data_IF_762880325995
#
_entry.id   IF_762880325995
#
_cell.length_a   1.000
_cell.length_b   1.000
_cell.length_c   1.000
_cell.angle_alpha   90.00
_cell.angle_beta   90.00
_cell.angle_gamma   90.00
#
_symmetry.space_group_name_H-M   'P 1'
#
loop_
_entity.id
_entity.type
_entity.pdbx_description
1 polymer ?
2 non-polymer ?
3 non-polymer ?
4 water ?
#
# COMPACT_ATOMS: atom_id res chain seq x y z
N UNK A 20 3.74 -16.46 1.66
CA UNK A 20 3.12 -15.39 0.80
C UNK A 20 1.68 -15.76 0.26
N UNK A 21 0.73 -14.92 0.49
CA UNK A 21 -0.67 -15.19 0.05
C UNK A 21 -0.89 -14.64 -1.32
N UNK A 22 -1.48 -15.46 -2.18
CA UNK A 22 -1.64 -15.22 -3.61
C UNK A 22 -3.08 -15.14 -3.96
N UNK A 23 -3.40 -14.22 -4.88
CA UNK A 23 -4.75 -14.09 -5.41
C UNK A 23 -4.80 -14.64 -6.85
N UNK A 24 -5.74 -15.53 -7.07
CA UNK A 24 -5.96 -16.17 -8.38
C UNK A 24 -7.38 -15.82 -8.86
N UNK A 25 -7.57 -15.95 -10.15
CA UNK A 25 -8.87 -15.87 -10.73
C UNK A 25 -9.71 -16.95 -10.16
N UNK A 26 -10.88 -16.63 -9.62
CA UNK A 26 -11.75 -17.61 -9.06
C UNK A 26 -12.34 -18.60 -10.03
N UNK A 27 -12.50 -18.17 -11.25
CA UNK A 27 -13.06 -19.02 -12.32
C UNK A 27 -12.06 -20.03 -12.89
N UNK A 28 -10.82 -19.63 -13.11
CA UNK A 28 -9.90 -20.50 -13.83
C UNK A 28 -8.62 -20.78 -13.09
N UNK A 29 -8.32 -20.06 -12.02
CA UNK A 29 -7.11 -20.25 -11.28
C UNK A 29 -5.86 -19.52 -11.75
N UNK A 30 -6.00 -18.71 -12.79
CA UNK A 30 -4.96 -17.89 -13.25
C UNK A 30 -4.37 -17.05 -12.08
N UNK A 31 -3.07 -16.99 -11.96
CA UNK A 31 -2.44 -16.17 -10.92
C UNK A 31 -2.53 -14.70 -11.28
N UNK A 32 -2.94 -13.86 -10.33
CA UNK A 32 -3.19 -12.45 -10.58
C UNK A 32 -2.35 -11.53 -9.71
N UNK A 33 -2.41 -11.68 -8.37
CA UNK A 33 -1.67 -10.74 -7.52
C UNK A 33 -1.33 -11.38 -6.20
N UNK A 34 -0.97 -10.53 -5.23
CA UNK A 34 -0.41 -10.95 -3.97
C UNK A 34 -0.91 -10.06 -2.85
N UNK A 35 -1.14 -10.64 -1.69
CA UNK A 35 -1.51 -9.82 -0.54
C UNK A 35 -0.50 -8.73 -0.22
N UNK A 36 0.77 -8.99 -0.43
CA UNK A 36 1.77 -8.01 -0.16
C UNK A 36 1.82 -6.86 -1.14
N UNK A 37 0.97 -6.91 -2.17
CA UNK A 37 0.79 -5.80 -3.10
C UNK A 37 -0.50 -5.02 -2.82
N UNK A 38 -1.20 -5.30 -1.76
CA UNK A 38 -2.38 -4.47 -1.43
C UNK A 38 -1.92 -3.04 -1.21
N UNK A 39 -2.77 -2.11 -1.63
CA UNK A 39 -2.44 -0.72 -1.68
C UNK A 39 -3.48 0.10 -0.97
N UNK A 40 -3.11 0.90 0.04
CA UNK A 40 -4.15 1.63 0.84
C UNK A 40 -4.52 2.94 0.15
N UNK A 41 -5.21 2.86 -0.97
CA UNK A 41 -5.76 4.06 -1.67
C UNK A 41 -6.84 4.66 -0.87
N UNK A 42 -6.68 5.97 -0.59
CA UNK A 42 -7.67 6.62 0.21
C UNK A 42 -7.67 6.14 1.64
N UNK A 43 -6.66 5.46 2.06
CA UNK A 43 -6.60 4.94 3.44
C UNK A 43 -6.88 3.48 3.58
N UNK A 44 -7.36 2.81 2.57
CA UNK A 44 -7.72 1.40 2.75
C UNK A 44 -7.68 0.75 1.44
N UNK A 45 -7.29 -0.56 1.40
CA UNK A 45 -7.37 -1.28 0.16
C UNK A 45 -8.77 -1.60 -0.28
N UNK A 46 -9.72 -1.69 0.63
CA UNK A 46 -11.08 -2.13 0.31
C UNK A 46 -12.01 -0.94 0.15
N UNK A 47 -12.75 -0.95 -0.97
CA UNK A 47 -13.76 0.04 -1.27
C UNK A 47 -14.98 -0.68 -1.78
N UNK A 48 -16.13 -0.51 -1.08
CA UNK A 48 -17.40 -1.05 -1.53
C UNK A 48 -18.05 0.07 -2.30
N UNK A 49 -18.33 -0.14 -3.56
CA UNK A 49 -18.68 0.89 -4.50
C UNK A 49 -19.79 0.46 -5.44
N UNK A 50 -20.38 1.36 -6.16
CA UNK A 50 -21.30 1.01 -7.19
C UNK A 50 -21.03 1.88 -8.40
N UNK A 51 -21.39 1.35 -9.58
CA UNK A 51 -21.25 2.13 -10.79
C UNK A 51 -22.63 2.86 -11.10
N UNK A 52 -22.64 3.73 -12.08
CA UNK A 52 -23.88 4.49 -12.28
C UNK A 52 -25.01 3.67 -12.62
N UNK A 53 -24.80 2.48 -13.21
CA UNK A 53 -25.88 1.56 -13.51
C UNK A 53 -26.35 0.73 -12.33
N UNK A 54 -25.74 0.94 -11.18
CA UNK A 54 -26.22 0.23 -10.03
C UNK A 54 -25.60 -1.11 -9.76
N UNK A 55 -24.50 -1.43 -10.41
CA UNK A 55 -23.79 -2.64 -10.12
C UNK A 55 -22.88 -2.40 -8.91
N UNK A 56 -22.89 -3.25 -7.94
CA UNK A 56 -22.18 -3.10 -6.72
C UNK A 56 -20.96 -4.02 -6.70
N UNK A 57 -19.83 -3.52 -6.24
CA UNK A 57 -18.55 -4.24 -6.19
C UNK A 57 -17.84 -4.00 -4.94
N UNK A 58 -17.14 -5.02 -4.44
CA UNK A 58 -16.18 -4.91 -3.35
C UNK A 58 -14.82 -4.93 -4.01
N UNK A 59 -14.21 -3.75 -4.14
CA UNK A 59 -12.97 -3.56 -4.85
C UNK A 59 -11.83 -3.52 -3.88
N UNK A 60 -10.75 -4.27 -4.21
CA UNK A 60 -9.50 -4.24 -3.48
C UNK A 60 -8.43 -3.69 -4.38
N UNK A 61 -7.67 -2.74 -3.84
CA UNK A 61 -6.63 -2.10 -4.58
C UNK A 61 -5.29 -2.82 -4.42
N UNK A 62 -4.62 -3.03 -5.51
CA UNK A 62 -3.30 -3.70 -5.58
C UNK A 62 -2.39 -2.82 -6.39
N UNK A 63 -1.13 -2.71 -5.96
CA UNK A 63 -0.17 -1.91 -6.75
C UNK A 63 0.21 -2.55 -8.06
N UNK A 64 0.26 -3.85 -8.07
CA UNK A 64 0.76 -4.68 -9.19
C UNK A 64 -0.13 -5.86 -9.34
N UNK A 65 -0.25 -6.35 -10.56
CA UNK A 65 -1.00 -7.52 -10.88
C UNK A 65 -0.57 -8.01 -12.26
N UNK A 66 -0.71 -9.28 -12.49
CA UNK A 66 -0.42 -9.90 -13.79
C UNK A 66 -1.58 -10.80 -14.18
N UNK A 67 -1.47 -11.42 -15.36
CA UNK A 67 -2.48 -12.31 -15.79
C UNK A 67 -3.73 -11.67 -16.33
N UNK A 68 -3.67 -10.37 -16.57
CA UNK A 68 -4.87 -9.59 -16.95
C UNK A 68 -4.75 -9.10 -18.37
N UNK A 69 -5.88 -8.91 -19.02
CA UNK A 69 -5.98 -8.25 -20.32
C UNK A 69 -6.84 -6.99 -20.11
N UNK A 70 -6.32 -5.84 -20.51
CA UNK A 70 -7.08 -4.61 -20.42
C UNK A 70 -7.86 -4.37 -21.72
N UNK A 71 -9.05 -3.89 -21.61
CA UNK A 71 -9.87 -3.63 -22.81
C UNK A 71 -10.43 -2.25 -22.78
N UNK A 72 -10.74 -1.73 -23.98
CA UNK A 72 -11.31 -0.41 -24.09
C UNK A 72 -10.32 0.66 -23.82
N UNK A 73 -10.83 1.84 -23.85
CA UNK A 73 -10.03 3.07 -23.62
C UNK A 73 -10.14 3.48 -22.13
N UNK A 74 -9.19 4.22 -21.58
CA UNK A 74 -9.34 4.72 -20.24
C UNK A 74 -10.47 5.72 -20.15
N UNK A 75 -11.12 5.77 -19.03
CA UNK A 75 -12.24 6.60 -18.78
C UNK A 75 -12.09 7.26 -17.41
N UNK A 76 -12.48 8.52 -17.31
CA UNK A 76 -12.62 9.14 -16.00
C UNK A 76 -14.03 9.09 -15.43
N UNK A 77 -14.96 8.52 -16.17
CA UNK A 77 -16.36 8.58 -15.79
C UNK A 77 -16.64 7.87 -14.47
N UNK A 78 -17.14 8.70 -13.48
CA UNK A 78 -17.53 8.16 -12.21
C UNK A 78 -16.40 7.37 -11.59
N UNK A 79 -15.18 7.84 -11.74
CA UNK A 79 -14.06 7.08 -11.19
C UNK A 79 -14.15 7.04 -9.68
N UNK A 80 -13.99 5.85 -9.13
CA UNK A 80 -14.04 5.67 -7.70
C UNK A 80 -12.78 6.24 -7.00
N UNK A 81 -11.74 6.56 -7.76
CA UNK A 81 -10.53 7.04 -7.19
C UNK A 81 -10.23 8.32 -7.89
N UNK A 82 -10.61 9.45 -7.24
CA UNK A 82 -10.48 10.76 -7.85
C UNK A 82 -9.06 10.98 -8.32
N UNK A 83 -8.95 11.48 -9.53
CA UNK A 83 -7.65 11.75 -10.13
C UNK A 83 -7.09 10.56 -10.91
N UNK A 84 -7.84 9.46 -11.02
CA UNK A 84 -7.39 8.32 -11.78
C UNK A 84 -8.46 7.94 -12.81
N UNK A 85 -8.00 7.53 -13.98
CA UNK A 85 -8.85 7.00 -15.05
C UNK A 85 -8.76 5.50 -15.05
N UNK A 86 -9.86 4.83 -15.42
CA UNK A 86 -9.93 3.40 -15.37
C UNK A 86 -10.02 2.76 -16.75
N UNK A 87 -9.52 1.54 -16.84
CA UNK A 87 -9.67 0.64 -17.96
C UNK A 87 -10.14 -0.71 -17.45
N UNK A 88 -11.08 -1.35 -18.10
CA UNK A 88 -11.54 -2.65 -17.66
C UNK A 88 -10.49 -3.72 -17.78
N UNK A 89 -10.43 -4.57 -16.75
CA UNK A 89 -9.44 -5.69 -16.71
C UNK A 89 -10.18 -6.98 -16.70
N UNK A 90 -9.82 -7.86 -17.65
CA UNK A 90 -10.31 -9.22 -17.73
C UNK A 90 -9.22 -10.20 -17.35
N UNK A 91 -9.60 -11.36 -16.82
CA UNK A 91 -8.66 -12.47 -16.74
C UNK A 91 -8.14 -12.74 -18.17
N UNK A 92 -6.84 -12.82 -18.34
CA UNK A 92 -6.28 -13.08 -19.63
C UNK A 92 -6.46 -14.48 -20.13
N UNK A 93 -6.86 -15.40 -19.22
CA UNK A 93 -7.11 -16.82 -19.56
C UNK A 93 -8.55 -17.06 -19.87
N UNK A 94 -9.45 -16.66 -19.01
CA UNK A 94 -10.86 -17.09 -19.08
C UNK A 94 -11.82 -15.99 -19.41
N UNK A 95 -11.37 -14.74 -19.43
CA UNK A 95 -12.26 -13.65 -19.72
C UNK A 95 -13.16 -13.17 -18.66
N UNK A 96 -13.04 -13.68 -17.43
CA UNK A 96 -13.79 -13.13 -16.31
C UNK A 96 -13.45 -11.68 -16.07
N UNK A 97 -14.44 -10.93 -15.66
CA UNK A 97 -14.21 -9.53 -15.35
C UNK A 97 -13.64 -9.43 -13.96
N UNK A 98 -12.34 -9.15 -13.85
CA UNK A 98 -11.68 -9.14 -12.53
C UNK A 98 -11.56 -7.77 -11.93
N UNK A 99 -11.77 -6.69 -12.70
CA UNK A 99 -11.77 -5.32 -12.13
C UNK A 99 -11.34 -4.33 -13.16
N UNK A 100 -10.45 -3.43 -12.69
CA UNK A 100 -10.03 -2.28 -13.45
C UNK A 100 -8.59 -1.99 -13.21
N UNK A 101 -7.93 -1.38 -14.21
CA UNK A 101 -6.64 -0.75 -14.08
C UNK A 101 -6.88 0.75 -13.95
N UNK A 102 -6.15 1.41 -13.10
CA UNK A 102 -6.21 2.85 -12.90
C UNK A 102 -4.89 3.46 -13.22
N UNK A 103 -4.95 4.64 -13.85
CA UNK A 103 -3.80 5.44 -14.17
C UNK A 103 -4.07 6.86 -13.82
N UNK A 104 -3.08 7.58 -13.26
CA UNK A 104 -3.33 8.93 -12.83
C UNK A 104 -3.66 9.80 -13.99
N UNK A 105 -4.59 10.73 -13.80
CA UNK A 105 -4.91 11.76 -14.74
C UNK A 105 -3.89 12.86 -14.82
N UNK A 106 -3.10 13.04 -13.78
CA UNK A 106 -2.14 14.11 -13.78
C UNK A 106 -0.76 13.64 -13.34
N UNK A 107 -0.57 12.37 -13.02
CA UNK A 107 0.73 11.84 -12.68
C UNK A 107 0.73 10.35 -13.06
N UNK A 108 1.91 9.76 -13.18
CA UNK A 108 1.93 8.46 -13.94
C UNK A 108 1.68 7.22 -13.11
N UNK A 109 1.34 7.38 -11.76
CA UNK A 109 1.07 6.19 -10.98
C UNK A 109 -0.05 5.41 -11.47
N UNK A 110 0.05 4.09 -11.25
CA UNK A 110 -0.95 3.16 -11.67
C UNK A 110 -1.22 2.14 -10.53
N UNK A 111 -2.40 1.55 -10.60
CA UNK A 111 -2.75 0.46 -9.66
C UNK A 111 -3.92 -0.25 -10.25
N UNK A 112 -4.33 -1.37 -9.58
CA UNK A 112 -5.46 -2.14 -9.99
C UNK A 112 -6.51 -2.11 -8.92
N UNK A 113 -7.76 -2.01 -9.34
CA UNK A 113 -8.87 -2.23 -8.40
C UNK A 113 -9.54 -3.48 -8.81
N UNK A 114 -9.35 -4.56 -8.04
CA UNK A 114 -9.82 -5.88 -8.42
C UNK A 114 -11.03 -6.26 -7.55
N UNK A 115 -11.92 -7.01 -8.14
CA UNK A 115 -13.16 -7.41 -7.48
C UNK A 115 -12.87 -8.59 -6.57
N UNK A 116 -12.87 -8.38 -5.26
CA UNK A 116 -12.43 -9.39 -4.34
C UNK A 116 -13.11 -10.73 -4.50
N UNK A 117 -14.42 -10.66 -4.72
CA UNK A 117 -15.22 -11.89 -4.78
C UNK A 117 -14.95 -12.66 -6.07
N UNK A 118 -14.24 -12.09 -7.04
CA UNK A 118 -13.86 -12.77 -8.27
C UNK A 118 -12.43 -13.37 -8.17
N UNK A 119 -11.82 -13.24 -7.01
CA UNK A 119 -10.50 -13.81 -6.74
C UNK A 119 -10.60 -14.86 -5.69
N UNK A 120 -9.68 -15.79 -5.72
CA UNK A 120 -9.46 -16.76 -4.70
C UNK A 120 -8.11 -16.50 -4.08
N UNK A 121 -8.07 -16.39 -2.77
CA UNK A 121 -6.81 -16.15 -2.05
C UNK A 121 -6.35 -17.46 -1.45
N UNK A 122 -5.06 -17.74 -1.59
CA UNK A 122 -4.50 -18.97 -1.01
C UNK A 122 -3.03 -18.96 -1.08
N UNK A 123 -2.44 -20.05 -0.61
CA UNK A 123 -1.02 -20.13 -0.50
C UNK A 123 -0.34 -20.29 -1.85
N UNK A 124 0.92 -19.97 -1.85
CA UNK A 124 1.69 -20.17 -3.11
C UNK A 124 1.54 -21.69 -3.58
N UNK A 125 1.61 -22.57 -2.72
CA UNK A 125 1.76 -23.94 -3.18
C UNK A 125 2.71 -24.30 -4.45
N UNK B 21 -5.46 -5.67 11.97
CA UNK B 21 -4.24 -5.65 13.08
C UNK B 21 -3.69 -4.22 13.21
N UNK B 22 -3.23 -3.92 14.40
CA UNK B 22 -2.71 -2.64 14.82
C UNK B 22 -1.26 -2.80 15.22
N UNK B 23 -0.48 -1.76 14.96
CA UNK B 23 0.93 -1.72 15.37
C UNK B 23 1.06 -0.69 16.47
N UNK B 24 1.64 -1.13 17.58
CA UNK B 24 1.90 -0.28 18.73
C UNK B 24 3.36 -0.16 19.01
N UNK B 25 3.79 0.92 19.65
CA UNK B 25 5.13 0.98 20.18
C UNK B 25 5.36 -0.15 21.10
N UNK B 26 6.41 -0.93 20.87
CA UNK B 26 6.66 -2.08 21.70
C UNK B 26 6.99 -1.72 23.13
N UNK B 27 7.64 -0.55 23.33
CA UNK B 27 8.02 -0.11 24.68
C UNK B 27 6.92 0.40 25.54
N UNK B 28 5.98 1.17 24.96
CA UNK B 28 4.96 1.81 25.80
C UNK B 28 3.55 1.47 25.38
N UNK B 29 3.30 0.87 24.24
CA UNK B 29 1.97 0.58 23.83
C UNK B 29 1.24 1.60 23.08
N UNK B 30 1.84 2.75 22.84
CA UNK B 30 1.19 3.81 22.02
C UNK B 30 0.78 3.19 20.68
N UNK B 31 -0.46 3.49 20.25
CA UNK B 31 -0.87 3.08 18.97
C UNK B 31 -0.20 3.93 17.88
N UNK B 32 0.32 3.25 16.85
CA UNK B 32 1.10 3.91 15.83
C UNK B 32 0.45 3.74 14.46
N UNK B 33 0.21 2.50 14.01
CA UNK B 33 -0.30 2.29 12.67
C UNK B 33 -1.11 1.03 12.60
N UNK B 34 -1.40 0.60 11.37
CA UNK B 34 -2.30 -0.51 11.12
C UNK B 34 -1.82 -1.31 9.95
N UNK B 35 -2.12 -2.62 9.98
CA UNK B 35 -1.71 -3.45 8.84
C UNK B 35 -2.31 -2.97 7.51
N UNK B 36 -3.53 -2.46 7.57
CA UNK B 36 -4.18 -1.98 6.33
C UNK B 36 -3.62 -0.69 5.86
N UNK B 37 -2.63 -0.11 6.54
CA UNK B 37 -1.89 1.01 6.03
C UNK B 37 -0.50 0.60 5.51
N UNK B 38 -0.19 -0.69 5.49
CA UNK B 38 1.09 -1.09 4.87
C UNK B 38 1.14 -0.64 3.44
N UNK B 39 2.29 -0.24 3.00
CA UNK B 39 2.52 0.36 1.71
C UNK B 39 3.58 -0.39 0.95
N UNK B 40 3.27 -0.92 -0.22
CA UNK B 40 4.32 -1.69 -0.97
C UNK B 40 5.23 -0.79 -1.75
N UNK B 41 6.05 0.00 -1.08
CA UNK B 41 7.05 0.89 -1.76
C UNK B 41 8.05 0.11 -2.45
N UNK B 42 8.24 0.33 -3.74
CA UNK B 42 9.18 -0.49 -4.45
C UNK B 42 8.75 -1.90 -4.67
N UNK B 43 7.50 -2.19 -4.41
CA UNK B 43 6.96 -3.52 -4.50
C UNK B 43 6.82 -4.30 -3.20
N UNK B 44 7.33 -3.77 -2.10
CA UNK B 44 7.29 -4.50 -0.85
C UNK B 44 7.23 -3.60 0.26
N UNK B 45 6.40 -3.89 1.31
CA UNK B 45 6.46 -3.07 2.48
C UNK B 45 7.75 -3.22 3.30
N UNK B 46 8.44 -4.34 3.19
CA UNK B 46 9.61 -4.58 3.99
C UNK B 46 10.90 -4.29 3.24
N UNK B 47 11.79 -3.54 3.90
CA UNK B 47 13.09 -3.20 3.33
C UNK B 47 14.13 -3.38 4.44
N UNK B 48 15.10 -4.26 4.22
CA UNK B 48 16.18 -4.48 5.14
C UNK B 48 17.33 -3.60 4.65
N UNK B 49 17.74 -2.64 5.46
CA UNK B 49 18.60 -1.54 5.01
C UNK B 49 19.65 -1.26 6.07
N UNK B 50 20.58 -0.39 5.74
CA UNK B 50 21.54 0.08 6.69
C UNK B 50 21.81 1.55 6.42
N UNK B 51 22.22 2.27 7.46
CA UNK B 51 22.63 3.67 7.31
C UNK B 51 24.11 3.76 7.11
N UNK B 52 24.63 4.94 6.80
CA UNK B 52 26.06 5.02 6.49
C UNK B 52 26.94 4.63 7.69
N UNK B 53 26.43 4.79 8.90
CA UNK B 53 27.13 4.43 10.13
C UNK B 53 27.10 2.92 10.42
N UNK B 54 26.41 2.17 9.58
CA UNK B 54 26.39 0.71 9.74
C UNK B 54 25.32 0.20 10.68
N UNK B 55 24.34 1.00 11.02
CA UNK B 55 23.19 0.45 11.74
C UNK B 55 22.26 -0.23 10.75
N UNK B 56 21.81 -1.41 11.11
CA UNK B 56 20.94 -2.19 10.22
C UNK B 56 19.53 -2.15 10.76
N UNK B 57 18.58 -1.97 9.88
CA UNK B 57 17.14 -1.89 10.28
C UNK B 57 16.31 -2.73 9.34
N UNK B 58 15.25 -3.32 9.90
CA UNK B 58 14.15 -3.89 9.12
C UNK B 58 13.00 -2.92 9.15
N UNK B 59 12.84 -2.24 8.01
CA UNK B 59 11.88 -1.17 7.92
C UNK B 59 10.64 -1.66 7.20
N UNK B 60 9.48 -1.33 7.75
CA UNK B 60 8.19 -1.58 7.09
C UNK B 60 7.59 -0.22 6.79
N UNK B 61 7.10 -0.11 5.56
CA UNK B 61 6.50 1.13 5.09
C UNK B 61 5.00 1.18 5.32
N UNK B 62 4.53 2.30 5.82
CA UNK B 62 3.12 2.52 6.09
C UNK B 62 2.72 3.83 5.46
N UNK B 63 1.50 3.90 4.89
CA UNK B 63 1.06 5.15 4.32
C UNK B 63 0.74 6.20 5.32
N UNK B 64 0.28 5.80 6.48
CA UNK B 64 -0.21 6.68 7.52
C UNK B 64 0.23 6.12 8.89
N UNK B 65 0.40 6.99 9.83
CA UNK B 65 0.77 6.63 11.18
C UNK B 65 0.42 7.77 12.09
N UNK B 66 0.13 7.50 13.33
CA UNK B 66 -0.10 8.53 14.34
C UNK B 66 0.73 8.21 15.56
N UNK B 67 0.66 9.02 16.59
CA UNK B 67 1.34 8.76 17.78
C UNK B 67 2.83 9.02 17.74
N UNK B 68 3.29 9.79 16.72
CA UNK B 68 4.72 10.05 16.50
C UNK B 68 5.02 11.50 16.63
N UNK B 69 6.26 11.80 17.01
CA UNK B 69 6.86 13.11 17.01
C UNK B 69 7.99 13.14 16.01
N UNK B 70 8.02 14.14 15.11
CA UNK B 70 9.04 14.25 14.08
C UNK B 70 10.13 15.18 14.56
N UNK B 71 11.38 14.81 14.37
CA UNK B 71 12.52 15.56 14.85
C UNK B 71 13.44 15.91 13.76
N UNK B 72 13.87 17.19 13.74
CA UNK B 72 14.90 17.64 12.83
C UNK B 72 14.37 18.02 11.48
N UNK B 73 15.27 18.63 10.72
CA UNK B 73 14.98 19.02 9.34
C UNK B 73 14.97 17.83 8.45
N UNK B 74 14.28 17.81 7.35
CA UNK B 74 14.34 16.69 6.42
C UNK B 74 15.73 16.55 5.86
N UNK B 75 16.11 15.31 5.62
CA UNK B 75 17.41 15.03 5.05
C UNK B 75 17.27 14.12 3.83
N UNK B 76 18.05 14.40 2.79
CA UNK B 76 18.15 13.48 1.70
C UNK B 76 19.33 12.51 1.83
N UNK B 77 20.05 12.52 2.92
CA UNK B 77 21.29 11.77 2.98
C UNK B 77 20.97 10.28 2.99
N UNK B 78 21.55 9.56 2.04
CA UNK B 78 21.45 8.10 1.97
C UNK B 78 20.02 7.64 2.10
N UNK B 79 19.07 8.35 1.45
CA UNK B 79 17.71 7.99 1.62
C UNK B 79 17.46 6.63 1.00
N UNK B 80 16.77 5.75 1.72
CA UNK B 80 16.46 4.44 1.24
C UNK B 80 15.38 4.43 0.18
N UNK B 81 14.68 5.55 -0.02
CA UNK B 81 13.60 5.64 -0.95
C UNK B 81 13.89 6.82 -1.83
N UNK B 82 14.38 6.52 -3.04
CA UNK B 82 14.86 7.58 -3.92
C UNK B 82 13.75 8.60 -4.20
N UNK B 83 14.11 9.84 -4.10
CA UNK B 83 13.20 10.94 -4.29
C UNK B 83 12.53 11.43 -3.02
N UNK B 84 12.74 10.76 -1.93
CA UNK B 84 12.15 11.16 -0.66
C UNK B 84 13.24 11.56 0.31
N UNK B 85 12.91 12.57 1.11
CA UNK B 85 13.72 12.99 2.23
C UNK B 85 13.11 12.46 3.52
N UNK B 86 13.95 12.22 4.51
CA UNK B 86 13.50 11.66 5.77
C UNK B 86 13.63 12.62 6.90
N UNK B 87 12.75 12.44 7.87
CA UNK B 87 12.82 13.09 9.17
C UNK B 87 12.66 11.98 10.20
N UNK B 88 13.36 12.07 11.30
CA UNK B 88 13.33 11.11 12.36
C UNK B 88 11.98 11.08 13.06
N UNK B 89 11.45 9.89 13.31
CA UNK B 89 10.15 9.73 13.98
C UNK B 89 10.38 9.04 15.29
N UNK B 90 9.95 9.71 16.38
CA UNK B 90 9.94 9.12 17.72
C UNK B 90 8.57 8.82 18.15
N UNK B 91 8.40 7.82 19.03
CA UNK B 91 7.13 7.61 19.72
C UNK B 91 6.78 8.90 20.46
N UNK B 92 5.54 9.38 20.29
CA UNK B 92 5.14 10.57 20.98
C UNK B 92 4.91 10.43 22.42
N UNK B 93 4.79 9.20 22.93
CA UNK B 93 4.63 8.93 24.37
C UNK B 93 5.93 8.72 25.04
N UNK B 94 6.76 7.80 24.54
CA UNK B 94 7.96 7.37 25.27
C UNK B 94 9.26 7.88 24.60
N UNK B 95 9.17 8.44 23.41
CA UNK B 95 10.35 8.96 22.77
C UNK B 95 11.20 7.97 22.01
N UNK B 96 10.86 6.68 22.09
CA UNK B 96 11.69 5.71 21.38
C UNK B 96 11.75 5.99 19.89
N UNK B 97 12.91 5.81 19.30
CA UNK B 97 13.02 5.98 17.85
C UNK B 97 12.31 4.85 17.13
N UNK B 98 11.24 5.15 16.42
CA UNK B 98 10.44 4.19 15.74
C UNK B 98 10.64 4.14 14.28
N UNK B 99 11.32 5.12 13.69
CA UNK B 99 11.65 5.10 12.27
C UNK B 99 11.75 6.50 11.71
N UNK B 100 11.17 6.68 10.56
CA UNK B 100 11.34 7.92 9.77
C UNK B 100 10.05 8.21 9.06
N UNK B 101 9.82 9.54 8.86
CA UNK B 101 8.80 10.03 7.94
C UNK B 101 9.50 10.42 6.66
N UNK B 102 8.89 10.13 5.54
CA UNK B 102 9.43 10.45 4.23
C UNK B 102 8.48 11.38 3.50
N UNK B 103 9.07 12.32 2.77
CA UNK B 103 8.33 13.24 1.91
C UNK B 103 9.09 13.45 0.59
N UNK B 104 8.19 13.62 -0.45
CA UNK B 104 8.72 13.82 -1.78
C UNK B 104 7.60 14.17 -2.75
N UNK B 105 7.92 14.11 -4.01
CA UNK B 105 6.94 14.59 -5.03
C UNK B 105 6.15 13.48 -5.69
N UNK B 106 6.60 12.24 -5.64
CA UNK B 106 5.84 11.17 -6.26
C UNK B 106 4.69 10.73 -5.34
N UNK B 107 3.85 9.86 -5.80
CA UNK B 107 2.79 9.35 -5.04
C UNK B 107 3.16 8.02 -4.27
N UNK B 108 2.87 7.92 -2.98
CA UNK B 108 2.32 8.93 -2.17
C UNK B 108 3.42 9.95 -1.79
N UNK B 109 3.01 11.18 -1.56
CA UNK B 109 4.01 12.21 -1.28
C UNK B 109 4.57 12.19 0.13
N UNK B 110 3.89 11.44 0.99
CA UNK B 110 4.40 11.17 2.33
C UNK B 110 4.07 9.67 2.70
N UNK B 111 4.96 9.12 3.52
CA UNK B 111 4.77 7.82 4.11
C UNK B 111 5.75 7.69 5.24
N UNK B 112 5.63 6.57 5.97
CA UNK B 112 6.50 6.30 7.10
C UNK B 112 7.26 5.03 6.89
N UNK B 113 8.52 5.01 7.23
CA UNK B 113 9.33 3.79 7.26
C UNK B 113 9.63 3.49 8.70
N UNK B 114 8.93 2.51 9.25
CA UNK B 114 8.99 2.23 10.69
C UNK B 114 9.80 0.98 10.94
N UNK B 115 10.50 0.94 12.05
CA UNK B 115 11.37 -0.17 12.38
C UNK B 115 10.51 -1.25 13.01
N UNK B 116 10.32 -2.33 12.24
CA UNK B 116 9.34 -3.34 12.65
C UNK B 116 9.66 -3.92 14.02
N UNK B 117 10.93 -4.14 14.30
CA UNK B 117 11.24 -4.74 15.57
C UNK B 117 10.89 -3.93 16.74
N UNK B 118 10.64 -2.64 16.57
CA UNK B 118 10.25 -1.75 17.61
C UNK B 118 8.73 -1.57 17.73
N UNK B 119 8.00 -2.27 16.91
CA UNK B 119 6.54 -2.25 16.91
C UNK B 119 6.00 -3.60 17.27
N UNK B 120 4.93 -3.65 18.01
CA UNK B 120 4.26 -4.87 18.33
C UNK B 120 2.91 -4.90 17.58
N UNK B 121 2.70 -5.93 16.77
CA UNK B 121 1.48 -6.11 16.01
C UNK B 121 0.50 -6.91 16.82
N UNK B 122 -0.76 -6.50 16.86
CA UNK B 122 -1.78 -7.20 17.62
C UNK B 122 -3.15 -6.77 17.21
N UNK B 123 -4.18 -7.25 17.88
CA UNK B 123 -5.51 -6.98 17.53
C UNK B 123 -6.00 -5.57 17.95
N UNK B 124 -7.03 -5.13 17.33
CA UNK B 124 -7.72 -3.87 17.60
C UNK B 124 -8.76 -4.10 18.59
N UNK B 125 -8.43 -4.88 19.64
CA UNK B 125 -9.42 -5.00 20.69
C UNK B 125 -9.53 -3.77 21.63
X LIG C 1 -9.68 -16.65 -15.20
X LIG D 1 -18.13 3.37 -12.66
X LIG D 1 -16.97 3.01 -12.47
X LIG D 1 -16.08 3.71 -11.72
X LIG D 1 -14.83 3.16 -11.73
X LIG D 1 -13.90 3.57 -11.13
X LIG D 1 -14.84 1.92 -12.63
X LIG D 1 -16.32 1.75 -12.93
X LIG D 1 -16.65 1.43 -14.31
X LIG D 1 -17.64 0.69 -14.62
X LIG D 1 -18.36 0.04 -13.83
X LIG D 1 -17.88 0.66 -15.96
X LIG D 1 -18.90 -0.17 -16.53
X LIG D 1 -18.53 -1.61 -16.54
X LIG D 1 -19.32 -2.51 -15.87
X LIG D 1 -19.04 -3.76 -15.85
X LIG D 1 -17.97 -4.41 -16.54
X LIG D 1 -17.20 -3.44 -17.25
X LIG D 1 -17.44 -2.13 -17.17
X LIG E 1 6.46 4.42 22.97
X LIG F 1 20.49 6.63 6.40
X LIG F 1 19.23 6.68 6.39
X LIG F 1 18.52 6.59 5.23
X LIG F 1 17.17 6.75 5.42
X LIG F 1 16.32 6.70 4.56
X LIG F 1 16.96 7.05 6.90
X LIG F 1 18.35 6.83 7.54
X LIG F 1 18.75 7.81 8.47
X LIG F 1 19.49 7.48 9.54
X LIG F 1 19.79 6.37 9.88
X LIG F 1 19.82 8.61 10.23
X LIG F 1 20.63 8.47 11.41
X LIG F 1 19.86 8.01 12.62
X LIG F 1 19.99 6.79 13.30
X LIG F 1 19.28 6.42 14.41
X LIG F 1 18.37 7.33 15.00
X LIG F 1 18.09 8.51 14.25
X LIG F 1 18.84 8.77 13.12
#
# INVERSE_FOLDING_TARGET
>A
AMPLDAGGQNSTQMVLAPGASIFRCRQCGQTISRRDWLLPMGGDHEHVVFNPAGMIFRVWCFSLAQGLRLIGAPSGEFSWFKGYDWTIALCGQCGSHLGWHYEGGSQPQTFFGLIKDRLAEGPAD
>B
AMPLDAGGQNSTQMVLAPGASIFRCRQCGQTISRRDWLLPMGGDHEHVVFNPAGMIFRVWCFSLAQGLRLIGAPSGEFSWFKGYDWTIALCGQCGSHLGWHYEGGSQPQTFFGLIKDRLAEGPAD
>C hetero
1 ZN ZN
>D hetero
1 JP5 O C ND2 CG OD1 CB CA N CAI OAK OAJ CAL CAM CAN CAO CAP CAQ CAR
>E hetero
1 ZN ZN
>F hetero
1 JP5 O C ND2 CG OD1 CB CA N CAI OAK OAJ CAL CAM CAN CAO CAP CAQ CAR
#
